data_IF_024401227913
#
_entry.id   IF_024401227913
#
_cell.length_a   1.000
_cell.length_b   1.000
_cell.length_c   1.000
_cell.angle_alpha   90.00
_cell.angle_beta   90.00
_cell.angle_gamma   90.00
#
_symmetry.space_group_name_H-M   'P 1'
#
loop_
_entity.id
_entity.type
_entity.pdbx_description
1 polymer ?
#
# COMPACT_ATOMS: atom_id res chain seq x y z
N UNK A 1 -17.65 9.57 3.94
CA UNK A 1 -17.08 8.52 2.97
C UNK A 1 -16.79 7.55 3.18
N UNK A 2 -17.41 6.56 1.82
CA UNK A 2 -17.75 4.81 2.29
C UNK A 2 -15.73 4.55 2.51
N UNK A 3 -15.85 3.42 3.62
CA UNK A 3 -14.84 2.99 3.86
C UNK A 3 -14.07 2.20 2.83
N UNK A 4 -14.80 1.47 1.70
CA UNK A 4 -13.68 1.19 0.31
C UNK A 4 -12.71 2.25 -0.52
N UNK A 5 -14.07 3.51 -0.36
CA UNK A 5 -13.36 4.16 -1.05
C UNK A 5 -12.04 5.13 -0.48
N UNK A 6 -12.32 5.04 1.06
CA UNK A 6 -11.35 5.63 1.98
C UNK A 6 -10.08 4.59 1.77
N UNK A 7 -10.23 3.63 1.73
CA UNK A 7 -8.99 2.52 1.68
C UNK A 7 -8.41 2.70 -0.01
N UNK A 8 -8.99 2.64 -0.97
CA UNK A 8 -8.45 3.20 -2.29
C UNK A 8 -7.80 4.35 -2.43
N UNK A 9 -7.82 5.29 -1.76
CA UNK A 9 -7.40 6.86 -1.61
C UNK A 9 -6.41 6.85 -0.79
N UNK A 10 -6.15 6.09 0.63
CA UNK A 10 -5.52 6.60 1.47
C UNK A 10 -4.69 5.31 1.25
N UNK A 11 -4.68 3.90 0.68
CA UNK A 11 -3.98 2.95 0.68
C UNK A 11 -4.35 2.32 -0.29
N UNK A 12 -3.58 2.20 -1.18
CA UNK A 12 -3.79 2.32 -2.46
C UNK A 12 -2.76 0.72 -2.48
N UNK A 13 -1.79 0.82 -1.60
CA UNK A 13 -1.36 -1.01 -1.81
C UNK A 13 -1.83 -2.13 -1.17
N UNK A 14 -2.73 -1.98 -1.10
CA UNK A 14 -3.37 -3.02 -0.68
C UNK A 14 -4.07 -3.40 -1.78
N UNK A 15 -4.21 -2.92 -2.87
CA UNK A 15 -4.72 -3.08 -3.80
C UNK A 15 -3.97 -3.53 -5.40
N UNK A 16 -2.74 -3.19 -4.83
CA UNK A 16 -1.62 -3.75 -5.67
C UNK A 16 -0.84 -4.60 -5.94
N UNK A 17 -0.86 -5.93 -6.41
CA UNK A 17 -0.61 -6.78 -6.35
C UNK A 17 1.37 -7.05 -5.78
N UNK A 18 1.33 -8.00 -4.74
CA UNK A 18 2.19 -8.05 -4.07
C UNK A 18 3.78 -8.21 -4.67
N UNK A 19 3.79 -8.82 -5.74
CA UNK A 19 5.27 -8.73 -6.49
C UNK A 19 5.45 -7.10 -7.28
N UNK A 20 4.37 -6.33 -7.40
CA UNK A 20 4.84 -4.85 -7.67
C UNK A 20 4.91 -3.80 -6.56
N UNK A 21 5.12 -4.53 -5.21
CA UNK A 21 4.82 -3.51 -4.39
C UNK A 21 6.20 -4.36 -3.49
N UNK A 22 7.04 -5.25 -3.92
CA UNK A 22 8.08 -6.23 -3.06
C UNK A 22 9.23 -5.70 -3.39
N UNK A 23 9.62 -5.48 -1.98
CA UNK A 23 11.11 -5.02 -1.76
C UNK A 23 12.17 -6.53 -1.65
N UNK A 24 12.57 -6.84 -2.55
CA UNK A 24 13.67 -8.12 -2.34
C UNK A 24 12.46 -9.64 -1.94
N UNK A 25 11.17 -9.71 -2.54
CA UNK A 25 10.45 -10.86 -1.90
C UNK A 25 9.48 -10.49 -0.80
N UNK A 26 9.94 -9.28 -0.22
CA UNK A 26 9.10 -9.26 1.26
C UNK A 26 8.01 -8.53 1.02
N UNK A 27 6.65 -8.49 1.61
CA UNK A 27 5.62 -7.56 1.34
C UNK A 27 6.32 -6.31 2.19
N UNK A 28 5.66 -5.28 1.92
CA UNK A 28 6.06 -4.18 2.85
C UNK A 28 4.90 -4.07 4.11
N UNK A 29 4.98 -4.89 4.90
CA UNK A 29 4.03 -4.95 6.25
C UNK A 29 4.77 -3.85 7.25
N UNK A 30 5.76 -3.89 6.87
CA UNK A 30 6.19 -2.43 8.13
C UNK A 30 5.20 -1.50 7.80
N UNK A 31 4.45 -0.59 9.01
CA UNK A 31 3.32 0.55 9.20
C UNK A 31 3.94 1.95 7.94
N UNK A 32 5.54 2.20 8.94
CA UNK A 32 6.22 3.17 8.32
C UNK A 32 6.18 3.03 6.29
N UNK A 33 7.19 2.19 6.23
CA UNK A 33 7.20 2.32 5.01
C UNK A 33 6.19 2.11 4.21
N UNK A 34 4.97 1.18 4.38
CA UNK A 34 3.97 1.06 3.69
C UNK A 34 2.96 2.90 3.69
N UNK A 35 2.89 3.25 4.82
CA UNK A 35 2.94 4.98 5.02
C UNK A 35 3.10 5.93 4.17
N UNK A 36 5.15 5.55 3.43
CA UNK A 36 6.00 6.91 2.92
C UNK A 36 5.53 5.60 1.59
N UNK A 37 5.45 4.75 0.95
CA UNK A 37 5.46 4.38 0.20
C UNK A 37 3.70 4.30 -0.79
N UNK A 38 2.68 4.52 0.09
CA UNK A 38 1.25 4.92 -0.50
C UNK A 38 1.02 6.85 -0.62
N UNK A 39 2.33 7.07 -0.15
CA UNK A 39 2.32 8.66 -0.71
C UNK A 39 3.32 9.00 -2.03
N UNK A 40 4.05 7.84 -1.84
CA UNK A 40 4.78 8.10 -3.56
C UNK A 40 3.92 7.74 -4.51
N UNK A 41 2.53 6.97 -4.07
CA UNK A 41 1.94 6.52 -5.44
C UNK A 41 0.84 6.97 -6.14
#
# INVERSE_FOLDING_TARGET
MNLALRKIIYDPISYIHPQRVSLNNTPINNPVLRSITNEMI
#
